data_IF_842920454029
#
_entry.id   IF_842920454029
#
_cell.length_a   1.000
_cell.length_b   1.000
_cell.length_c   1.000
_cell.angle_alpha   90.00
_cell.angle_beta   90.00
_cell.angle_gamma   90.00
#
_symmetry.space_group_name_H-M   'P 1'
#
loop_
_entity.id
_entity.type
_entity.pdbx_description
1 polymer ?
#
# COMPACT_ATOMS: atom_id res chain seq x y z
N UNK A 1 -13.79 11.66 -12.24
CA UNK A 1 -12.59 10.88 -12.58
C UNK A 1 -12.95 9.38 -12.06
N UNK A 2 -13.00 8.78 -12.80
CA UNK A 2 -13.32 7.03 -11.90
C UNK A 2 -11.84 7.26 -11.53
N UNK A 3 -11.75 6.83 -10.15
CA UNK A 3 -10.39 5.61 -9.67
C UNK A 3 -9.71 4.51 -10.37
N UNK A 4 -8.65 3.98 -9.92
CA UNK A 4 -8.49 2.65 -10.76
C UNK A 4 -9.27 1.45 -10.20
N UNK A 5 -9.70 0.55 -10.31
CA UNK A 5 -10.65 -0.51 -10.45
C UNK A 5 -9.67 -1.68 -10.44
N UNK A 6 -8.97 -2.08 -9.59
CA UNK A 6 -8.37 -3.31 -9.39
C UNK A 6 -9.05 -4.68 -8.76
N UNK A 7 -10.11 -4.39 -8.68
CA UNK A 7 -10.84 -5.61 -7.87
C UNK A 7 -10.50 -7.35 -8.52
N UNK A 8 -10.38 -7.91 -7.73
CA UNK A 8 -9.42 -9.45 -8.26
C UNK A 8 -8.20 -9.35 -9.14
N UNK A 9 -7.51 -8.53 -9.26
CA UNK A 9 -6.70 -8.29 -10.27
C UNK A 9 -5.81 -9.32 -9.58
N UNK A 10 -5.02 -10.13 -10.51
CA UNK A 10 -3.57 -10.52 -10.28
C UNK A 10 -2.02 -9.54 -10.37
N UNK A 11 -1.55 -9.33 -9.54
CA UNK A 11 -0.65 -8.31 -9.79
C UNK A 11 0.65 -8.89 -8.94
N UNK A 12 0.78 -10.30 -8.96
CA UNK A 12 1.78 -11.37 -8.36
C UNK A 12 3.05 -10.55 -8.66
N UNK A 13 4.14 -9.94 -7.44
CA UNK A 13 5.47 -9.86 -7.71
C UNK A 13 5.38 -8.60 -8.82
N UNK A 14 4.43 -7.27 -8.92
CA UNK A 14 4.38 -6.65 -9.69
C UNK A 14 5.76 -5.45 -8.73
N UNK A 15 6.24 -4.70 -9.85
CA UNK A 15 6.91 -3.25 -9.37
C UNK A 15 6.09 -2.38 -9.23
N UNK A 16 5.65 -1.51 -8.97
CA UNK A 16 5.09 -0.65 -8.29
C UNK A 16 5.90 0.70 -7.72
N UNK A 17 6.40 1.53 -7.94
CA UNK A 17 7.27 2.53 -7.16
C UNK A 17 7.30 4.04 -7.41
N UNK A 18 7.76 4.70 -6.62
CA UNK A 18 8.13 6.20 -6.88
C UNK A 18 8.51 6.17 -8.31
N UNK A 19 7.99 7.58 -8.79
CA UNK A 19 8.42 7.24 -10.61
C UNK A 19 9.01 8.53 -10.47
N UNK A 20 10.70 8.78 -10.50
CA UNK A 20 11.00 9.61 -10.51
C UNK A 20 10.74 10.45 -12.21
N UNK A 21 9.94 11.59 -11.81
CA UNK A 21 10.15 12.44 -13.34
C UNK A 21 10.83 13.58 -12.96
N UNK A 22 12.02 13.41 -13.85
CA UNK A 22 13.32 14.87 -14.01
C UNK A 22 12.84 15.72 -14.61
N UNK A 23 11.79 15.98 -15.05
CA UNK A 23 11.24 16.90 -15.95
C UNK A 23 10.19 18.10 -15.60
N UNK A 24 11.36 19.22 -16.27
CA UNK A 24 11.10 20.70 -15.62
C UNK A 24 11.36 21.56 -13.98
N UNK A 25 12.45 21.51 -14.39
CA UNK A 25 13.12 22.74 -13.68
C UNK A 25 12.98 23.24 -12.16
N UNK A 26 12.40 22.01 -11.19
CA UNK A 26 11.89 21.52 -10.02
C UNK A 26 12.67 20.37 -9.17
N UNK A 27 13.13 19.67 -9.68
CA UNK A 27 13.76 18.41 -9.34
C UNK A 27 12.90 17.97 -7.97
N UNK A 28 11.53 17.73 -8.05
CA UNK A 28 10.65 17.08 -7.07
C UNK A 28 10.50 15.42 -8.14
N UNK A 29 10.87 14.53 -6.60
CA UNK A 29 10.50 13.60 -6.71
C UNK A 29 8.28 12.88 -6.36
N UNK A 30 7.68 12.48 -7.46
CA UNK A 30 6.54 11.89 -7.39
C UNK A 30 6.31 10.85 -6.62
N UNK A 31 5.58 10.75 -6.24
CA UNK A 31 4.75 9.44 -5.58
C UNK A 31 3.99 8.93 -6.94
N UNK A 32 4.02 7.82 -7.33
CA UNK A 32 2.53 7.29 -7.90
C UNK A 32 1.62 7.09 -6.60
N UNK A 33 0.54 7.74 -7.53
CA UNK A 33 -0.75 7.43 -6.70
C UNK A 33 -2.15 6.43 -6.78
N UNK A 34 -2.54 5.86 -6.30
CA UNK A 34 -3.03 5.03 -5.90
C UNK A 34 -4.31 5.46 -4.74
N UNK A 35 -4.63 6.62 -4.73
CA UNK A 35 -5.20 7.01 -3.73
C UNK A 35 -6.82 6.48 -4.29
N UNK A 36 -7.90 6.29 -2.64
CA UNK A 36 -8.90 5.39 -3.08
C UNK A 36 -8.99 4.29 -4.41
N UNK A 37 -8.31 3.77 -4.57
CA UNK A 37 -8.40 2.27 -5.63
C UNK A 37 -9.00 1.44 -4.72
N UNK A 38 -9.93 0.58 -5.86
CA UNK A 38 -10.42 -0.71 -5.23
C UNK A 38 -9.80 -1.62 -5.24
N UNK A 39 -8.62 -1.90 -4.87
CA UNK A 39 -7.80 -3.16 -4.67
C UNK A 39 -8.41 -4.63 -3.96
N UNK A 40 -9.71 -4.75 -3.86
CA UNK A 40 -10.27 -5.95 -3.11
C UNK A 40 -10.54 -6.69 -3.85
N UNK A 41 -9.55 -8.34 -2.60
CA UNK A 41 -9.65 -9.93 -3.16
C UNK A 41 -8.01 -9.59 -3.99
N UNK A 42 -7.18 -8.67 -4.51
CA UNK A 42 -6.65 -8.80 -5.36
C UNK A 42 -5.53 -9.73 -4.88
N UNK A 43 -4.94 -10.24 -5.90
CA UNK A 43 -3.60 -11.09 -5.35
C UNK A 43 -1.97 -10.32 -5.41
N UNK A 44 -0.98 -9.63 -4.38
CA UNK A 44 -0.21 -8.78 -4.38
C UNK A 44 0.87 -9.94 -3.50
N UNK A 45 0.91 -10.95 -3.62
CA UNK A 45 1.93 -11.57 -2.87
C UNK A 45 3.16 -11.17 -3.68
N UNK A 46 4.03 -11.18 -2.62
CA UNK A 46 5.79 -10.66 -2.98
C UNK A 46 5.66 -9.60 -4.05
N UNK A 47 4.90 -8.60 -3.87
CA UNK A 47 4.00 -7.38 -4.89
C UNK A 47 5.89 -6.49 -4.34
N UNK A 48 6.44 -5.93 -5.10
CA UNK A 48 7.37 -4.33 -4.42
C UNK A 48 6.24 -3.45 -4.61
N UNK A 49 6.04 -2.52 -3.81
CA UNK A 49 4.94 -1.20 -3.57
C UNK A 49 5.52 -0.55 -2.76
N UNK A 50 6.64 -0.01 -3.18
CA UNK A 50 7.23 1.20 -2.29
C UNK A 50 7.08 2.58 -2.07
N UNK A 51 7.27 3.57 -1.22
CA UNK A 51 6.66 5.21 -1.36
C UNK A 51 5.57 5.24 -2.20
N UNK A 52 4.57 5.09 -2.44
CA UNK A 52 3.03 4.75 -3.24
C UNK A 52 2.48 5.62 -2.12
N UNK A 53 1.54 6.34 -2.90
CA UNK A 53 0.79 7.35 -2.25
C UNK A 53 -0.91 6.46 -2.32
N UNK A 54 -1.64 6.11 -1.50
CA UNK A 54 -2.51 4.57 -1.09
C UNK A 54 -3.84 5.40 -0.28
N UNK A 55 -3.72 6.42 0.30
CA UNK A 55 -4.97 6.77 0.57
C UNK A 55 -6.18 6.70 0.59
N UNK A 56 -6.76 6.01 1.57
CA UNK A 56 -8.30 5.77 1.25
C UNK A 56 -8.21 4.30 0.69
N UNK A 57 -7.48 3.48 0.37
CA UNK A 57 -7.39 2.36 -0.77
C UNK A 57 -8.16 1.44 -0.09
N UNK A 58 -9.00 0.52 -0.69
CA UNK A 58 -9.85 -0.62 -0.62
C UNK A 58 -8.54 -2.24 -0.59
N UNK A 59 -7.94 -2.21 0.36
CA UNK A 59 -7.33 -3.99 0.51
C UNK A 59 -8.43 -5.13 0.79
N UNK A 60 -9.73 -4.70 1.17
CA UNK A 60 -10.31 -5.63 1.85
C UNK A 60 -10.20 -7.25 1.06
N UNK A 61 -10.00 -8.08 1.83
CA UNK A 61 -9.54 -9.62 1.25
C UNK A 61 -9.13 -10.13 0.65
N UNK A 62 -7.49 -8.83 0.26
CA UNK A 62 -6.55 -8.75 -0.97
C UNK A 62 -5.11 -9.93 0.32
N UNK A 63 -4.54 -10.37 -0.70
CA UNK A 63 -3.60 -11.48 -0.91
C UNK A 63 -2.01 -10.66 -0.46
N UNK A 64 -1.65 -9.87 0.39
CA UNK A 64 -0.51 -9.19 0.29
C UNK A 64 0.38 -9.90 1.56
N UNK A 65 0.90 -11.08 1.13
CA UNK A 65 2.10 -12.31 1.66
C UNK A 65 2.60 -12.07 1.22
N UNK A 66 4.64 -11.35 1.94
CA UNK A 66 5.08 -10.78 1.65
C UNK A 66 5.56 -9.75 0.59
N UNK A 67 4.24 -9.04 0.76
CA UNK A 67 4.49 -7.69 -0.19
C UNK A 67 5.32 -6.58 0.22
N UNK A 68 5.77 -6.01 -0.12
CA UNK A 68 6.59 -4.42 0.25
C UNK A 68 5.96 -3.04 -0.04
N UNK A 69 5.62 -2.73 0.86
CA UNK A 69 4.66 -1.50 1.37
C UNK A 69 5.58 -0.41 1.70
N UNK A 70 6.78 -0.35 2.30
CA UNK A 70 7.84 0.58 2.56
C UNK A 70 7.64 2.00 2.54
N UNK A 71 7.57 2.55 3.12
CA UNK A 71 7.69 4.00 3.14
C UNK A 71 6.12 4.70 2.52
N UNK A 72 5.08 3.60 1.94
CA UNK A 72 3.52 3.90 1.52
C UNK A 72 2.87 4.68 2.19
N UNK A 73 1.95 5.51 2.25
CA UNK A 73 0.63 6.67 2.97
C UNK A 73 -0.30 5.34 2.30
N UNK A 74 -0.68 5.11 3.54
CA UNK A 74 -1.84 4.30 3.91
C UNK A 74 -2.87 4.73 4.63
N UNK A 75 -2.92 6.06 5.26
CA UNK A 75 -3.74 6.90 5.74
C UNK A 75 -5.44 6.34 4.86
N UNK A 76 -6.10 5.89 6.17
CA UNK A 76 -7.82 5.71 6.50
C UNK A 76 -7.82 4.58 5.09
N UNK A 77 -6.74 3.79 4.94
CA UNK A 77 -6.78 2.42 3.89
C UNK A 77 -7.86 1.38 4.75
N UNK A 78 -8.38 0.34 3.98
CA UNK A 78 -8.51 -0.57 4.82
C UNK A 78 -8.48 -1.88 4.13
N UNK A 79 -7.83 -2.92 5.67
CA UNK A 79 -7.13 -4.27 4.88
C UNK A 79 -7.66 -5.15 5.86
N UNK A 80 -9.22 -4.89 6.25
CA UNK A 80 -10.00 -5.97 7.11
C UNK A 80 -10.28 -7.14 5.76
N UNK A 81 -9.85 -8.29 6.85
CA UNK A 81 -9.61 -9.49 6.03
C UNK A 81 -8.78 -10.16 5.20
N UNK A 82 -7.31 -8.59 5.03
CA UNK A 82 -6.29 -8.79 3.69
C UNK A 82 -5.72 -9.84 5.13
N UNK A 83 -5.01 -10.49 3.93
CA UNK A 83 -3.87 -11.68 4.75
C UNK A 83 -2.10 -10.76 4.40
N UNK A 84 -1.59 -10.68 5.86
CA UNK A 84 -0.66 -9.83 5.78
C UNK A 84 0.92 -10.52 6.45
N UNK A 85 0.46 -11.66 6.08
CA UNK A 85 1.79 -12.42 6.62
C UNK A 85 3.48 -12.15 5.75
N UNK A 86 3.94 -11.75 6.48
CA UNK A 86 5.37 -11.48 6.49
C UNK A 86 5.51 -9.99 5.28
N UNK A 87 4.53 -8.98 4.80
CA UNK A 87 4.23 -7.72 4.49
C UNK A 87 4.99 -7.04 5.50
N UNK A 88 5.82 -5.94 4.36
CA UNK A 88 7.07 -5.21 5.08
C UNK A 88 6.06 -3.89 5.03
N UNK A 89 5.84 -3.03 6.33
CA UNK A 89 5.26 -2.00 6.43
C UNK A 89 6.08 -1.32 7.17
N UNK A 90 7.36 -1.36 7.20
CA UNK A 90 8.55 -0.11 7.64
C UNK A 90 7.71 1.39 7.29
N UNK A 91 8.37 2.22 8.08
CA UNK A 91 8.17 3.78 7.89
C UNK A 91 6.67 4.29 6.64
N UNK A 92 5.66 3.11 6.66
CA UNK A 92 4.04 3.42 6.34
C UNK A 92 3.80 4.63 7.17
N UNK A 93 3.03 5.50 6.52
CA UNK A 93 1.97 6.10 7.17
C UNK A 93 0.70 5.36 7.04
N UNK A 94 -0.08 4.83 8.86
CA UNK A 94 -1.04 3.96 9.23
C UNK A 94 -2.19 4.75 9.43
N UNK A 95 -1.93 5.97 9.78
CA UNK A 95 -3.33 6.62 10.74
C UNK A 95 -4.73 6.57 10.01
N UNK A 96 -5.50 6.20 10.66
CA UNK A 96 -7.06 5.91 10.63
C UNK A 96 -7.04 4.54 9.85
N UNK A 97 -5.80 3.72 9.46
CA UNK A 97 -6.29 2.23 8.83
C UNK A 97 -7.26 1.63 9.40
N UNK A 98 -7.57 0.48 9.01
CA UNK A 98 -8.27 -0.53 9.59
C UNK A 98 -7.67 -1.76 8.53
N UNK A 99 -7.47 -2.93 9.74
CA UNK A 99 -7.08 -4.21 9.51
C UNK A 99 -5.76 -4.70 9.84
N UNK A 100 -5.13 -4.01 9.85
CA UNK A 100 -3.48 -3.46 10.20
C UNK A 100 -3.53 -3.92 11.78
N UNK A 101 -2.51 -5.60 12.15
CA UNK A 101 -2.05 -5.77 12.96
C UNK A 101 -1.20 -4.47 13.83
N UNK A 102 -1.87 -4.42 15.10
CA UNK A 102 -1.03 -3.73 16.07
C UNK A 102 0.38 -4.25 16.56
N UNK A 103 1.09 -3.48 15.89
CA UNK A 103 2.37 -4.25 16.90
C UNK A 103 2.21 -3.61 18.18
N UNK A 104 1.96 -4.95 19.04
CA UNK A 104 2.23 -4.31 20.15
C UNK A 104 3.46 -3.64 20.78
N UNK A 105 3.61 -2.09 21.20
CA UNK A 105 4.44 -1.76 21.60
C UNK A 105 5.29 -2.66 22.89
N UNK A 106 6.01 -3.31 23.03
CA UNK A 106 6.56 -3.86 24.13
C UNK A 106 6.59 -2.69 25.49
N UNK A 107 5.75 -2.48 26.14
CA UNK A 107 5.66 -1.45 26.96
C UNK A 107 6.72 -1.49 27.95
N UNK A 108 7.63 -0.81 27.93
CA UNK A 108 8.90 -0.79 28.70
C UNK A 108 8.49 0.04 30.26
N UNK A 109 8.28 -0.87 31.01
CA UNK A 109 8.07 -0.27 32.42
C UNK A 109 9.77 -0.02 32.88
#
# INVERSE_FOLDING_TARGET
MTRANLTGATMVGVVLSEVSISAHDGGGQWRASLENATLRGAMLNGAVIKNMDMEGADFREADLRDADLTGSLLMDADFTDADLCGTKLDKTDQRGTKGIPKKYEDDED
#
